data_IF_400717701331
#
_entry.id   IF_400717701331
#
_cell.length_a   1.000
_cell.length_b   1.000
_cell.length_c   1.000
_cell.angle_alpha   90.00
_cell.angle_beta   90.00
_cell.angle_gamma   90.00
#
_symmetry.space_group_name_H-M   'P 1'
#
loop_
_entity.id
_entity.type
_entity.pdbx_description
1 polymer ?
#
# COMPACT_ATOMS: atom_id res chain seq x y z
N UNK A 1 -47.57 -59.08 -4.49
CA UNK A 1 -47.68 -59.67 -3.45
C UNK A 1 -47.52 -61.33 -3.16
N UNK A 2 -47.86 -61.68 -4.73
CA UNK A 2 -48.25 -63.07 -4.90
C UNK A 2 -46.21 -63.68 -5.42
N UNK A 3 -45.91 -62.98 -5.19
CA UNK A 3 -44.23 -63.09 -5.69
C UNK A 3 -43.49 -63.55 -4.53
N UNK A 4 -43.74 -62.96 -3.18
CA UNK A 4 -43.04 -62.98 -2.06
C UNK A 4 -43.49 -63.77 -0.79
N UNK A 5 -44.75 -64.77 -1.71
CA UNK A 5 -45.16 -65.83 -0.46
C UNK A 5 -44.73 -67.10 -0.56
N UNK A 6 -44.01 -67.50 0.74
CA UNK A 6 -43.27 -68.83 0.92
C UNK A 6 -41.38 -68.71 0.77
N UNK A 7 -41.34 -67.62 0.44
CA UNK A 7 -39.74 -67.05 0.81
C UNK A 7 -39.35 -67.03 2.25
N UNK A 8 -38.76 -67.56 2.83
CA UNK A 8 -37.80 -67.44 4.30
C UNK A 8 -37.43 -65.91 3.98
N UNK A 9 -37.41 -65.16 4.75
CA UNK A 9 -37.07 -63.88 5.42
C UNK A 9 -35.37 -64.26 5.93
N UNK A 10 -35.29 -64.88 6.66
CA UNK A 10 -33.79 -65.28 6.99
C UNK A 10 -32.98 -65.74 5.98
N UNK A 11 -33.14 -65.73 5.22
CA UNK A 11 -32.29 -66.33 3.60
C UNK A 11 -32.12 -65.44 2.90
N UNK A 12 -32.84 -63.84 3.14
CA UNK A 12 -32.75 -62.96 2.01
C UNK A 12 -31.72 -62.11 2.15
N UNK A 13 -31.05 -62.56 0.94
CA UNK A 13 -29.38 -61.46 1.07
C UNK A 13 -28.94 -60.53 1.31
N UNK A 14 -29.91 -59.16 1.49
CA UNK A 14 -30.08 -58.24 2.13
C UNK A 14 -30.11 -57.82 3.44
N UNK A 15 -30.77 -58.90 3.99
CA UNK A 15 -30.88 -58.93 5.64
C UNK A 15 -29.36 -58.95 6.36
N UNK A 16 -29.21 -57.80 6.99
CA UNK A 16 -28.29 -57.90 7.95
C UNK A 16 -27.91 -59.10 9.30
N UNK A 17 -26.78 -60.24 9.07
CA UNK A 17 -26.46 -60.97 9.74
C UNK A 17 -26.96 -60.77 11.57
N UNK A 18 -26.64 -59.51 12.03
CA UNK A 18 -26.65 -59.26 13.76
C UNK A 18 -28.66 -59.15 13.79
N UNK A 19 -29.33 -59.15 12.92
CA UNK A 19 -30.66 -58.71 13.18
C UNK A 19 -31.07 -59.96 12.19
N UNK A 20 -30.64 -61.13 11.80
CA UNK A 20 -31.40 -62.43 11.69
C UNK A 20 -31.21 -62.83 13.10
N UNK A 21 -29.64 -62.68 13.72
CA UNK A 21 -29.78 -63.04 15.20
C UNK A 21 -30.56 -62.81 16.20
N UNK A 22 -30.23 -61.51 16.46
CA UNK A 22 -31.38 -61.04 17.60
C UNK A 22 -32.73 -61.64 17.18
N UNK A 23 -33.37 -61.57 15.94
CA UNK A 23 -34.90 -62.07 15.56
C UNK A 23 -34.87 -63.83 16.02
N UNK A 24 -33.52 -64.37 15.79
CA UNK A 24 -33.61 -65.86 16.26
C UNK A 24 -33.46 -66.26 17.81
N UNK A 25 -32.98 -64.85 18.45
CA UNK A 25 -33.07 -64.61 19.61
C UNK A 25 -34.38 -64.03 20.32
N UNK A 26 -35.47 -64.25 19.28
CA UNK A 26 -36.52 -63.49 20.23
C UNK A 26 -36.86 -61.99 20.22
N UNK A 27 -35.65 -61.43 19.87
CA UNK A 27 -35.83 -59.55 20.20
C UNK A 27 -36.08 -58.92 18.75
N UNK A 28 -37.11 -57.66 19.20
CA UNK A 28 -37.84 -57.13 18.37
C UNK A 28 -36.58 -56.26 18.06
N UNK A 29 -36.39 -56.00 16.47
CA UNK A 29 -35.21 -54.82 15.89
C UNK A 29 -35.76 -53.87 14.68
N UNK A 30 -34.99 -52.70 15.34
CA UNK A 30 -35.10 -51.76 14.23
C UNK A 30 -33.95 -51.20 13.53
N UNK A 31 -34.01 -51.52 12.35
CA UNK A 31 -32.84 -51.43 11.35
C UNK A 31 -33.08 -50.78 9.35
N UNK A 32 -31.97 -50.64 9.44
CA UNK A 32 -31.84 -50.01 8.20
C UNK A 32 -31.10 -50.47 7.31
N UNK A 33 -31.94 -50.63 5.90
CA UNK A 33 -31.14 -51.11 4.68
C UNK A 33 -31.13 -50.28 3.50
N UNK A 34 -30.10 -50.21 2.85
CA UNK A 34 -30.08 -50.69 1.02
C UNK A 34 -30.71 -51.26 0.30
N UNK A 35 -31.72 -51.30 -0.09
CA UNK A 35 -32.31 -52.49 -0.71
C UNK A 35 -32.61 -51.85 -2.29
N UNK A 36 -31.27 -52.97 -2.81
CA UNK A 36 -31.04 -52.86 -4.08
C UNK A 36 -31.91 -53.89 -4.91
N UNK A 37 -32.56 -53.52 -5.77
CA UNK A 37 -33.59 -54.53 -6.64
C UNK A 37 -32.58 -55.47 -7.43
N UNK A 38 -32.04 -54.83 -7.54
CA UNK A 38 -30.50 -55.93 -8.67
C UNK A 38 -30.39 -56.91 -7.94
N UNK A 39 -29.88 -56.86 -6.51
CA UNK A 39 -29.16 -57.94 -5.41
C UNK A 39 -30.35 -58.67 -5.29
N UNK A 40 -31.74 -58.53 -5.30
CA UNK A 40 -32.62 -59.31 -5.11
C UNK A 40 -33.41 -60.00 -5.94
N UNK A 41 -33.04 -59.81 -6.95
CA UNK A 41 -33.79 -60.22 -8.50
C UNK A 41 -33.70 -61.98 -8.58
N UNK A 42 -32.23 -62.52 -8.17
CA UNK A 42 -32.71 -63.80 -8.26
C UNK A 42 -32.70 -64.28 -6.72
N UNK A 43 -33.41 -63.67 -5.93
CA UNK A 43 -34.47 -63.99 -4.83
C UNK A 43 -35.96 -63.53 -4.82
N UNK A 44 -36.26 -62.89 -5.44
CA UNK A 44 -37.61 -62.21 -6.14
C UNK A 44 -37.39 -62.18 -7.30
N UNK A 45 -38.28 -62.55 -8.10
CA UNK A 45 -38.26 -62.32 -9.68
C UNK A 45 -39.31 -60.95 -9.78
N UNK A 46 -38.53 -59.76 -9.99
CA UNK A 46 -38.97 -57.99 -9.72
C UNK A 46 -38.52 -57.40 -10.79
N UNK A 47 -39.39 -56.57 -11.30
CA UNK A 47 -39.63 -55.85 -12.54
C UNK A 47 -39.31 -54.52 -12.26
N UNK A 48 -38.80 -54.44 -11.04
CA UNK A 48 -38.17 -52.98 -10.32
C UNK A 48 -36.66 -52.71 -10.20
N UNK A 49 -36.25 -51.90 -11.01
CA UNK A 49 -34.67 -51.10 -10.78
C UNK A 49 -34.52 -50.67 -10.19
N UNK A 50 -33.14 -50.25 -9.33
CA UNK A 50 -32.61 -48.78 -8.48
C UNK A 50 -32.50 -49.90 -7.52
N UNK A 51 -31.63 -48.74 -6.24
CA UNK A 51 -32.03 -48.68 -4.95
C UNK A 51 -32.81 -48.14 -4.16
N UNK A 52 -33.61 -48.37 -2.98
CA UNK A 52 -34.48 -47.90 -2.16
C UNK A 52 -33.69 -48.08 -0.60
N UNK A 53 -33.96 -47.08 0.29
CA UNK A 53 -33.31 -46.68 1.35
C UNK A 53 -34.52 -46.97 2.32
N UNK A 54 -34.94 -48.14 3.19
CA UNK A 54 -35.72 -48.69 4.07
C UNK A 54 -35.54 -48.69 5.40
N UNK A 55 -36.48 -48.38 6.04
CA UNK A 55 -35.67 -48.38 7.57
C UNK A 55 -36.82 -49.42 7.81
N UNK A 56 -36.78 -50.19 8.36
CA UNK A 56 -37.53 -52.17 8.79
C UNK A 56 -37.82 -51.89 9.84
N UNK A 57 -38.77 -51.66 10.81
CA UNK A 57 -39.18 -52.40 12.15
C UNK A 57 -39.42 -53.78 11.90
N UNK A 58 -39.12 -54.44 12.29
CA UNK A 58 -39.12 -56.16 12.87
C UNK A 58 -39.43 -56.37 14.22
N UNK A 59 -40.94 -56.72 14.43
CA UNK A 59 -41.88 -57.11 15.58
C UNK A 59 -42.04 -58.47 15.73
N UNK A 60 -41.96 -59.40 16.81
CA UNK A 60 -42.41 -60.48 17.37
C UNK A 60 -43.54 -60.47 17.55
N UNK A 61 -44.45 -61.36 17.27
CA UNK A 61 -45.63 -61.75 17.41
C UNK A 61 -46.01 -62.94 18.20
N UNK A 62 -46.51 -63.31 19.26
CA UNK A 62 -47.14 -64.50 19.63
C UNK A 62 -48.45 -64.78 19.53
N UNK A 63 -48.19 -65.93 19.89
CA UNK A 63 -49.66 -67.07 20.08
C UNK A 63 -50.13 -66.66 21.03
N UNK A 64 -51.69 -67.52 21.68
CA UNK A 64 -52.22 -67.63 22.52
C UNK A 64 -51.88 -68.24 23.74
N UNK A 65 -50.29 -68.68 23.63
CA UNK A 65 -49.74 -68.95 24.49
C UNK A 65 -48.57 -68.42 24.97
N UNK A 66 -48.33 -67.55 24.73
CA UNK A 66 -47.44 -66.54 24.58
C UNK A 66 -46.24 -66.88 23.99
N UNK A 67 -45.88 -67.99 23.10
CA UNK A 67 -44.82 -68.26 22.30
C UNK A 67 -44.83 -67.88 20.50
N UNK A 68 -43.65 -67.27 20.37
CA UNK A 68 -43.11 -67.04 19.16
C UNK A 68 -43.74 -67.40 17.98
N UNK A 69 -44.89 -66.94 17.09
CA UNK A 69 -45.74 -67.53 16.38
C UNK A 69 -45.32 -66.88 14.93
N UNK A 70 -44.86 -65.31 15.03
CA UNK A 70 -44.80 -65.18 13.49
C UNK A 70 -44.06 -63.60 13.22
N UNK A 71 -43.21 -62.89 12.45
CA UNK A 71 -42.25 -61.89 12.69
C UNK A 71 -43.48 -60.82 11.71
N UNK A 72 -43.93 -59.23 11.99
CA UNK A 72 -43.94 -58.52 11.62
C UNK A 72 -43.11 -57.56 10.88
N UNK A 73 -42.76 -57.21 9.65
CA UNK A 73 -42.02 -56.14 9.45
C UNK A 73 -42.58 -54.68 8.70
N UNK A 74 -42.49 -53.92 9.09
CA UNK A 74 -42.74 -52.57 9.13
C UNK A 74 -41.83 -52.17 7.93
N UNK A 75 -41.69 -51.55 7.22
CA UNK A 75 -41.28 -51.03 6.38
C UNK A 75 -41.68 -49.69 5.65
N UNK A 76 -40.42 -48.62 6.05
CA UNK A 76 -40.89 -47.14 5.69
C UNK A 76 -39.48 -46.90 4.86
N UNK A 77 -40.26 -46.35 3.21
CA UNK A 77 -39.52 -46.30 2.28
C UNK A 77 -38.98 -44.60 2.94
N UNK A 78 -37.76 -44.36 3.03
CA UNK A 78 -36.98 -43.50 3.16
C UNK A 78 -35.92 -42.60 2.55
N UNK A 79 -36.01 -42.98 1.28
CA UNK A 79 -35.47 -42.61 0.12
C UNK A 79 -35.49 -41.19 -0.37
N UNK A 80 -36.60 -40.79 -0.49
CA UNK A 80 -36.31 -39.09 -0.68
C UNK A 80 -36.04 -38.41 0.47
N UNK A 81 -36.46 -38.76 1.51
CA UNK A 81 -35.47 -38.21 2.96
C UNK A 81 -33.75 -37.98 2.69
N UNK A 82 -33.34 -39.27 2.17
CA UNK A 82 -32.26 -39.80 2.13
C UNK A 82 -31.22 -38.77 0.93
N UNK A 83 -32.16 -38.72 -0.23
CA UNK A 83 -31.11 -38.15 -1.28
C UNK A 83 -31.51 -37.04 -0.90
N UNK A 84 -32.44 -36.18 -0.48
CA UNK A 84 -32.60 -34.61 0.23
C UNK A 84 -31.64 -34.49 1.41
N UNK A 85 -31.19 -35.46 2.54
CA UNK A 85 -30.48 -35.36 3.46
C UNK A 85 -28.91 -35.05 2.47
N UNK A 86 -28.37 -36.39 1.69
CA UNK A 86 -27.29 -36.09 1.46
C UNK A 86 -27.19 -34.71 0.23
N UNK A 87 -27.73 -34.06 -0.43
CA UNK A 87 -27.94 -33.25 -1.51
C UNK A 87 -27.16 -32.22 -0.11
N UNK A 88 -28.51 -32.17 0.73
CA UNK A 88 -27.73 -30.74 1.94
C UNK A 88 -26.37 -30.87 2.13
N UNK A 89 -25.81 -31.82 2.87
CA UNK A 89 -24.57 -32.41 3.14
C UNK A 89 -23.53 -32.68 2.11
N UNK A 90 -23.96 -32.65 0.53
CA UNK A 90 -22.89 -32.18 -0.31
C UNK A 90 -22.98 -30.60 -0.45
N UNK A 91 -23.81 -29.89 -0.29
CA UNK A 91 -24.08 -28.56 -0.30
C UNK A 91 -23.15 -28.14 0.58
N UNK A 92 -23.40 -28.32 1.78
CA UNK A 92 -22.54 -27.84 3.14
C UNK A 92 -20.99 -28.17 3.26
N UNK A 93 -20.56 -28.91 2.82
CA UNK A 93 -19.35 -29.45 2.39
C UNK A 93 -18.63 -28.32 1.33
N UNK A 94 -19.34 -28.25 -0.14
CA UNK A 94 -19.36 -27.56 -1.11
C UNK A 94 -19.12 -25.99 -0.31
N UNK A 95 -19.83 -25.73 0.37
CA UNK A 95 -20.05 -24.29 0.77
C UNK A 95 -18.82 -24.29 1.82
N UNK A 96 -18.31 -24.94 2.49
CA UNK A 96 -17.29 -25.16 3.80
C UNK A 96 -16.62 -25.08 2.62
N UNK A 97 -15.87 -25.44 1.65
CA UNK A 97 -14.64 -25.30 1.03
C UNK A 97 -14.60 -24.05 0.23
N UNK A 98 -15.67 -23.41 -0.72
CA UNK A 98 -15.93 -21.87 -1.27
C UNK A 98 -15.08 -21.49 -0.41
N UNK A 99 -15.74 -21.47 1.17
CA UNK A 99 -15.78 -19.80 2.38
C UNK A 99 -14.20 -20.07 3.01
N UNK A 100 -13.68 -21.13 3.12
CA UNK A 100 -11.93 -21.31 3.20
C UNK A 100 -11.27 -20.58 2.15
N UNK A 101 -11.45 -21.40 0.66
CA UNK A 101 -10.87 -21.31 -0.20
C UNK A 101 -10.92 -19.71 -0.93
N UNK A 102 -12.06 -19.26 -0.82
CA UNK A 102 -12.36 -17.77 -1.23
C UNK A 102 -12.39 -16.60 0.21
N UNK A 103 -11.94 -17.56 1.33
CA UNK A 103 -12.37 -16.40 2.44
C UNK A 103 -13.34 -15.60 2.59
N UNK A 104 -14.67 -16.44 2.10
CA UNK A 104 -15.74 -15.94 2.04
C UNK A 104 -16.17 -16.16 3.40
N UNK A 105 -16.62 -15.24 4.57
CA UNK A 105 -17.62 -15.08 5.78
C UNK A 105 -19.20 -15.29 5.65
N UNK A 106 -19.71 -15.72 6.46
CA UNK A 106 -21.39 -15.85 5.89
C UNK A 106 -21.53 -15.15 7.83
N UNK A 107 -22.37 -14.51 7.84
CA UNK A 107 -23.32 -14.37 8.84
C UNK A 107 -25.20 -14.03 8.81
N UNK A 108 -26.16 -14.77 9.93
CA UNK A 108 -27.45 -14.67 9.66
C UNK A 108 -27.39 -14.11 11.18
N UNK A 109 -28.14 -12.44 11.12
CA UNK A 109 -28.45 -12.29 13.11
C UNK A 109 -29.80 -11.41 12.56
N UNK A 110 -30.27 -11.30 13.94
CA UNK A 110 -31.32 -10.44 13.78
C UNK A 110 -31.09 -8.90 14.23
N UNK A 111 -32.00 -7.72 13.52
CA UNK A 111 -30.88 -6.77 13.56
C UNK A 111 -31.52 -6.21 14.80
N UNK A 112 -32.19 -6.30 15.13
CA UNK A 112 -32.16 -5.20 16.87
C UNK A 112 -31.37 -6.04 17.81
N UNK A 113 -31.39 -7.05 18.01
CA UNK A 113 -30.11 -8.12 19.35
C UNK A 113 -29.17 -8.20 18.96
N UNK A 114 -28.49 -8.46 17.52
CA UNK A 114 -27.83 -9.22 16.68
C UNK A 114 -27.48 -10.75 17.49
N UNK A 115 -28.49 -11.10 17.74
CA UNK A 115 -28.55 -12.58 17.46
C UNK A 115 -28.38 -13.27 16.28
N UNK A 116 -27.59 -14.55 16.26
CA UNK A 116 -28.17 -15.42 15.19
C UNK A 116 -26.85 -16.17 15.30
N UNK A 117 -26.68 -16.48 13.98
CA UNK A 117 -25.19 -17.51 13.95
C UNK A 117 -24.23 -16.99 12.63
N UNK A 118 -22.78 -16.96 12.98
CA UNK A 118 -21.94 -17.05 11.92
C UNK A 118 -20.91 -18.24 11.58
N UNK A 119 -20.61 -18.95 10.50
CA UNK A 119 -19.83 -19.82 9.80
C UNK A 119 -18.26 -19.09 10.36
N UNK A 120 -17.23 -20.23 10.80
CA UNK A 120 -15.87 -19.93 11.25
C UNK A 120 -15.45 -18.96 10.78
N UNK A 121 -15.18 -18.64 9.01
CA UNK A 121 -14.76 -18.13 7.94
C UNK A 121 -14.93 -16.50 8.16
N UNK A 122 -16.11 -16.04 8.98
CA UNK A 122 -17.13 -15.16 8.94
C UNK A 122 -16.07 -13.95 10.09
N UNK A 123 -16.10 -15.18 11.42
CA UNK A 123 -14.95 -14.91 12.27
C UNK A 123 -13.42 -14.33 12.70
N UNK A 124 -13.23 -15.38 11.45
CA UNK A 124 -11.48 -14.93 10.94
C UNK A 124 -11.45 -13.89 10.41
N UNK A 125 -12.53 -13.51 9.72
CA UNK A 125 -12.43 -12.28 8.63
C UNK A 125 -12.23 -11.09 9.39
N UNK A 126 -13.21 -11.15 10.74
CA UNK A 126 -13.70 -10.01 11.66
C UNK A 126 -12.35 -10.28 12.65
N UNK A 127 -11.18 -10.91 12.82
CA UNK A 127 -10.55 -11.41 13.76
C UNK A 127 -10.78 -12.23 14.99
N UNK A 128 -11.97 -12.49 14.80
CA UNK A 128 -12.57 -12.71 16.19
C UNK A 128 -12.58 -14.37 16.35
N UNK A 129 -12.79 -15.21 17.61
CA UNK A 129 -12.66 -16.35 17.76
C UNK A 129 -14.14 -17.25 17.51
N UNK A 130 -14.08 -17.75 16.84
CA UNK A 130 -15.04 -18.68 16.15
C UNK A 130 -16.03 -19.03 17.51
N UNK A 131 -17.42 -18.72 17.44
CA UNK A 131 -18.15 -18.64 18.56
C UNK A 131 -18.37 -17.86 19.35
N UNK A 132 -17.96 -16.77 19.06
CA UNK A 132 -17.94 -15.72 19.91
C UNK A 132 -19.59 -15.08 19.34
N UNK A 133 -20.16 -14.37 20.46
CA UNK A 133 -21.48 -14.13 20.28
C UNK A 133 -21.47 -12.74 19.59
N UNK A 134 -22.29 -12.79 18.38
CA UNK A 134 -22.43 -11.40 17.18
C UNK A 134 -22.67 -10.21 18.18
N UNK A 135 -23.89 -10.51 19.40
CA UNK A 135 -24.05 -8.87 19.67
C UNK A 135 -22.90 -8.45 20.45
N UNK A 136 -21.40 -9.19 20.68
CA UNK A 136 -20.37 -8.71 20.82
C UNK A 136 -19.32 -8.23 19.93
N UNK A 137 -19.80 -8.07 19.06
CA UNK A 137 -18.99 -7.88 17.53
C UNK A 137 -19.45 -7.30 17.09
N UNK A 138 -21.19 -7.14 16.32
CA UNK A 138 -22.06 -6.66 15.40
C UNK A 138 -22.56 -5.62 16.21
N UNK A 139 -22.07 -4.13 15.78
CA UNK A 139 -22.27 -2.87 16.65
C UNK A 139 -21.92 -2.38 17.16
N UNK A 140 -19.92 -3.22 17.99
CA UNK A 140 -19.57 -2.18 18.58
C UNK A 140 -17.62 -1.84 17.28
N UNK A 141 -18.22 -0.65 17.44
CA UNK A 141 -17.42 -0.19 16.28
C UNK A 141 -15.69 0.19 16.48
N UNK A 142 -15.68 0.08 17.99
CA UNK A 142 -13.84 -0.69 18.08
C UNK A 142 -13.39 -1.35 17.37
N UNK A 143 -13.92 -2.42 16.52
CA UNK A 143 -13.39 -3.40 15.97
C UNK A 143 -13.30 -2.76 14.35
N UNK A 144 -14.00 -1.43 13.88
CA UNK A 144 -14.17 -0.67 12.71
C UNK A 144 -13.38 0.36 12.83
N UNK A 145 -12.38 0.40 11.62
CA UNK A 145 -11.34 1.63 11.50
C UNK A 145 -12.66 3.47 11.65
N UNK A 146 -12.24 3.92 12.44
CA UNK A 146 -12.63 5.36 12.81
C UNK A 146 -13.51 6.14 11.82
N UNK A 147 -12.73 6.30 10.48
CA UNK A 147 -13.10 6.34 9.10
C UNK A 147 -14.28 6.11 8.88
N UNK A 148 -14.45 4.63 8.96
CA UNK A 148 -15.63 3.11 7.94
C UNK A 148 -16.71 3.46 9.33
N UNK A 149 -16.61 3.44 10.68
CA UNK A 149 -17.80 3.01 11.07
C UNK A 149 -18.81 4.15 10.85
N UNK A 150 -18.69 4.99 10.89
CA UNK A 150 -20.07 5.67 10.21
C UNK A 150 -20.97 5.63 9.19
N UNK A 151 -20.27 4.81 8.18
CA UNK A 151 -21.03 4.33 6.80
C UNK A 151 -22.00 2.76 7.14
N UNK A 152 -21.67 1.65 8.46
CA UNK A 152 -22.18 1.34 8.66
C UNK A 152 -23.50 1.59 10.01
N UNK A 153 -23.07 2.07 10.75
CA UNK A 153 -24.20 2.94 11.61
C UNK A 153 -25.35 3.62 10.35
N UNK A 154 -25.05 4.49 9.53
CA UNK A 154 -26.08 5.08 9.21
C UNK A 154 -26.92 4.00 8.39
N UNK A 155 -26.47 2.92 8.11
CA UNK A 155 -27.08 2.08 7.28
C UNK A 155 -27.72 1.22 8.03
N UNK A 156 -27.48 0.82 9.60
CA UNK A 156 -28.69 0.19 10.10
C UNK A 156 -29.74 0.83 10.53
N UNK A 157 -29.52 2.21 10.86
CA UNK A 157 -30.38 3.31 10.78
C UNK A 157 -31.15 3.09 9.86
N UNK A 158 -30.90 3.53 8.52
CA UNK A 158 -31.90 3.25 7.27
C UNK A 158 -32.33 2.11 7.02
N UNK A 159 -32.20 1.08 7.69
CA UNK A 159 -32.39 -0.19 7.22
C UNK A 159 -33.73 -0.43 8.27
N UNK A 160 -33.33 -0.17 9.28
CA UNK A 160 -34.53 0.33 11.14
C UNK A 160 -35.84 1.03 10.21
N UNK A 161 -35.52 2.25 9.11
CA UNK A 161 -36.34 2.94 9.06
C UNK A 161 -37.19 2.42 7.44
N UNK A 162 -36.85 1.02 7.51
CA UNK A 162 -37.17 0.56 5.81
C UNK A 162 -36.76 2.01 4.63
N UNK A 163 -35.92 2.24 4.55
CA UNK A 163 -35.19 3.15 3.24
C UNK A 163 -34.14 2.66 2.89
N UNK A 164 -33.34 1.20 3.02
CA UNK A 164 -32.95 0.64 3.20
C UNK A 164 -32.84 -0.73 3.00
N UNK A 165 -32.23 -1.25 1.83
CA UNK A 165 -32.21 -2.99 1.91
C UNK A 165 -30.74 -3.66 2.06
N UNK A 166 -29.66 -3.00 1.79
CA UNK A 166 -28.47 -3.30 1.37
C UNK A 166 -27.22 -2.55 1.55
N UNK A 167 -26.18 -2.80 2.45
CA UNK A 167 -25.26 -2.62 2.16
C UNK A 167 -24.00 -3.20 1.92
N UNK A 168 -23.35 -2.85 0.83
CA UNK A 168 -21.69 -3.00 -0.27
C UNK A 168 -20.67 -2.23 -0.02
N UNK A 169 -19.62 -1.90 0.84
CA UNK A 169 -18.47 -1.14 1.32
C UNK A 169 -17.40 -2.01 1.98
N UNK A 170 -16.26 -1.37 1.20
CA UNK A 170 -14.72 -1.89 1.72
C UNK A 170 -14.46 -1.01 3.37
N UNK A 171 -14.63 -2.10 4.48
CA UNK A 171 -14.21 -1.24 5.58
C UNK A 171 -12.70 -1.85 6.23
N UNK A 172 -12.42 -0.93 7.19
CA UNK A 172 -11.13 -1.72 7.45
C UNK A 172 -11.74 -1.98 9.10
N UNK A 173 -11.14 -3.52 9.77
CA UNK A 173 -11.17 -4.36 10.81
C UNK A 173 -10.00 -4.29 11.03
N UNK A 174 -9.94 -4.34 12.36
CA UNK A 174 -8.74 -4.62 13.30
C UNK A 174 -8.07 -5.82 13.34
N UNK A 175 -7.02 -6.10 12.79
CA UNK A 175 -5.83 -7.27 13.18
C UNK A 175 -4.87 -7.45 13.83
N UNK A 176 -4.76 -8.05 15.14
CA UNK A 176 -3.79 -7.33 16.14
C UNK A 176 -3.13 -6.29 16.03
N UNK A 177 -2.05 -5.38 16.21
CA UNK A 177 -1.54 -4.38 15.89
C UNK A 177 -2.39 -3.17 14.97
N UNK A 178 -2.76 -3.64 13.53
CA UNK A 178 -3.04 -3.13 12.36
C UNK A 178 -4.59 -3.69 11.71
N UNK A 179 -4.71 -3.01 10.76
CA UNK A 179 -6.23 -3.02 9.79
C UNK A 179 -5.52 -4.14 8.92
N UNK A 180 -7.00 -4.76 8.27
CA UNK A 180 -7.22 -5.30 7.00
C UNK A 180 -8.09 -5.41 6.91
N UNK A 181 -8.76 -4.91 5.58
CA UNK A 181 -9.67 -4.85 4.68
C UNK A 181 -10.59 -5.72 4.20
N UNK A 182 -11.98 -5.44 4.38
CA UNK A 182 -12.83 -6.90 4.48
C UNK A 182 -14.18 -6.01 3.45
N UNK A 183 -14.54 -6.50 2.49
CA UNK A 183 -15.29 -6.19 2.27
C UNK A 183 -16.56 -6.80 2.30
N UNK A 184 -17.81 -5.86 3.13
CA UNK A 184 -18.39 -6.47 3.79
C UNK A 184 -20.10 -6.13 3.13
N UNK A 185 -20.77 -7.36 2.55
CA UNK A 185 -22.19 -7.17 1.84
C UNK A 185 -23.23 -7.64 2.95
N UNK A 186 -24.56 -6.50 3.28
CA UNK A 186 -25.18 -6.55 4.08
C UNK A 186 -26.69 -6.63 3.82
N UNK A 187 -26.87 -7.39 3.88
CA UNK A 187 -28.54 -7.33 3.23
C UNK A 187 -29.67 -8.04 4.13
N UNK A 188 -30.98 -7.40 4.16
CA UNK A 188 -31.99 -7.93 4.84
C UNK A 188 -32.32 -9.37 4.36
N UNK A 189 -32.39 -10.65 4.99
CA UNK A 189 -33.06 -11.73 4.56
C UNK A 189 -34.38 -11.48 3.81
N UNK A 190 -34.48 -12.11 2.90
CA UNK A 190 -35.74 -12.40 1.69
C UNK A 190 -36.85 -13.17 2.43
N UNK A 191 -35.92 -14.31 3.27
CA UNK A 191 -37.10 -15.09 3.95
C UNK A 191 -37.35 -14.92 5.05
N UNK A 192 -36.89 -13.75 5.54
CA UNK A 192 -37.46 -13.60 7.28
C UNK A 192 -39.27 -13.72 7.39
N UNK A 193 -39.18 -14.55 8.15
CA UNK A 193 -40.75 -15.25 8.28
C UNK A 193 -41.70 -13.84 9.14
N UNK A 194 -40.90 -13.20 9.81
CA UNK A 194 -41.53 -12.11 10.98
C UNK A 194 -41.08 -10.78 10.46
N UNK A 195 -42.07 -10.15 9.85
CA UNK A 195 -41.66 -8.39 10.21
C UNK A 195 -41.02 -7.50 11.33
N UNK A 196 -41.29 -8.19 12.14
CA UNK A 196 -40.58 -7.18 13.44
C UNK A 196 -39.96 -7.72 13.84
N UNK A 197 -38.96 -9.02 13.18
CA UNK A 197 -38.13 -9.75 13.53
C UNK A 197 -36.58 -9.56 12.42
N UNK A 198 -37.13 -8.61 11.46
CA UNK A 198 -35.85 -8.66 10.25
C UNK A 198 -34.46 -9.01 10.40
N UNK A 199 -34.63 -10.25 9.93
CA UNK A 199 -32.78 -11.40 9.48
C UNK A 199 -32.17 -10.26 8.69
N UNK A 200 -30.75 -10.40 9.22
CA UNK A 200 -29.42 -9.46 8.02
C UNK A 200 -29.01 -10.91 7.66
N UNK A 201 -28.68 -10.68 6.36
CA UNK A 201 -27.59 -11.32 6.03
C UNK A 201 -26.38 -10.46 5.89
N UNK A 202 -25.08 -11.22 6.54
CA UNK A 202 -23.80 -10.85 6.24
C UNK A 202 -22.89 -11.56 5.52
N UNK A 203 -22.07 -11.57 3.98
CA UNK A 203 -21.42 -11.74 3.73
C UNK A 203 -19.88 -10.87 3.93
N UNK A 204 -19.46 -11.19 4.75
CA UNK A 204 -17.82 -10.73 4.48
C UNK A 204 -16.52 -11.49 3.36
N UNK A 205 -15.88 -11.07 3.02
CA UNK A 205 -14.33 -11.39 2.43
C UNK A 205 -13.21 -10.32 2.61
N UNK A 206 -12.29 -10.53 2.83
CA UNK A 206 -10.78 -10.35 3.43
C UNK A 206 -10.48 -9.97 1.91
N UNK A 207 -9.99 -8.61 1.60
CA UNK A 207 -9.97 -8.38 0.46
C UNK A 207 -8.26 -7.60 0.24
N UNK A 208 -7.74 -8.05 1.70
CA UNK A 208 -6.42 -7.66 1.84
C UNK A 208 -5.19 -7.58 1.30
N UNK A 209 -5.26 -8.38 0.09
CA UNK A 209 -4.11 -8.70 -0.23
C UNK A 209 -4.39 -8.29 -1.86
N UNK A 210 -5.73 -8.12 -2.28
CA UNK A 210 -5.67 -7.69 -3.38
C UNK A 210 -5.83 -5.68 -2.96
N UNK A 211 -6.27 -5.32 -2.37
CA UNK A 211 -5.81 -3.63 -1.47
C UNK A 211 -4.04 -3.68 -1.76
N UNK A 212 -3.27 -4.40 -1.33
CA UNK A 212 -2.39 -4.57 -1.28
C UNK A 212 -1.32 -4.54 -2.53
N UNK A 213 -2.15 -5.43 -3.23
CA UNK A 213 -1.76 -5.35 -4.83
C UNK A 213 -1.57 -4.45 -5.48
N UNK A 214 -2.93 -3.71 -5.49
CA UNK A 214 -3.46 -2.56 -6.15
C UNK A 214 -2.65 -1.27 -5.67
N UNK A 215 -2.60 -1.17 -4.55
CA UNK A 215 -1.45 0.11 -3.91
C UNK A 215 0.10 -0.18 -4.78
N UNK A 216 0.57 -1.29 -4.51
CA UNK A 216 1.71 -1.90 -5.24
C UNK A 216 1.81 -1.52 -6.62
N UNK A 217 0.88 -2.02 -7.63
CA UNK A 217 0.77 -1.09 -8.91
C UNK A 217 0.63 0.14 -9.18
N UNK A 218 -0.22 0.67 -8.48
CA UNK A 218 -0.56 2.46 -8.53
C UNK A 218 0.84 2.69 -8.30
N UNK A 219 1.90 2.64 -7.26
CA UNK A 219 3.22 2.69 -6.93
C UNK A 219 3.88 2.70 -7.92
N UNK A 220 4.27 1.27 -8.75
CA UNK A 220 4.86 1.08 -9.90
C UNK A 220 4.42 1.74 -10.85
N UNK A 221 3.35 2.02 -11.43
CA UNK A 221 2.41 3.10 -12.46
C UNK A 221 2.75 4.43 -12.57
N UNK A 222 2.78 5.18 -11.39
CA UNK A 222 3.36 6.95 -10.82
C UNK A 222 5.08 6.19 -11.08
N UNK A 223 5.97 5.92 -10.27
CA UNK A 223 6.98 5.65 -10.81
C UNK A 223 7.74 5.52 -11.66
N UNK A 224 6.61 4.89 -12.90
CA UNK A 224 7.17 4.27 -14.23
C UNK A 224 6.48 5.94 -15.22
N UNK A 225 5.47 6.65 -14.41
CA UNK A 225 5.31 7.41 -15.58
C UNK A 225 6.49 9.21 -14.63
N UNK A 226 6.57 8.93 -13.78
CA UNK A 226 7.77 10.08 -13.05
C UNK A 226 9.04 9.57 -13.87
N UNK A 227 9.47 8.77 -14.55
CA UNK A 227 10.64 8.28 -14.81
C UNK A 227 10.60 8.75 -16.63
N UNK A 228 9.55 8.48 -17.09
CA UNK A 228 9.15 8.75 -18.63
C UNK A 228 8.96 10.21 -18.83
N UNK A 229 8.23 11.07 -17.53
CA UNK A 229 8.45 12.58 -17.76
C UNK A 229 10.06 12.65 -17.34
N UNK A 230 10.64 12.73 -16.86
CA UNK A 230 12.49 12.52 -16.62
C UNK A 230 12.97 12.53 -18.04
N UNK A 231 12.77 11.02 -18.58
CA UNK A 231 13.24 11.01 -19.99
C UNK A 231 13.04 11.93 -20.96
N UNK A 232 11.73 11.88 -21.14
CA UNK A 232 11.31 13.06 -22.17
C UNK A 232 11.71 14.38 -21.78
N UNK A 233 11.99 14.97 -20.45
CA UNK A 233 12.29 16.26 -20.15
C UNK A 233 13.77 16.52 -20.52
N UNK A 234 14.86 15.37 -20.29
CA UNK A 234 16.11 15.03 -20.42
C UNK A 234 16.68 15.52 -21.99
N UNK A 235 15.88 14.52 -22.89
CA UNK A 235 15.56 14.72 -24.37
C UNK A 235 15.53 16.11 -24.76
N UNK A 236 14.68 16.89 -24.27
CA UNK A 236 14.12 17.78 -24.44
C UNK A 236 15.49 19.29 -24.11
N UNK A 237 15.75 19.16 -22.80
CA UNK A 237 16.94 20.04 -21.99
C UNK A 237 18.24 19.86 -23.20
N UNK A 238 18.70 18.64 -23.23
CA UNK A 238 19.63 18.10 -24.28
C UNK A 238 19.64 18.98 -25.63
N UNK A 239 18.65 19.06 -25.83
CA UNK A 239 18.11 19.55 -27.49
C UNK A 239 18.19 20.70 -27.77
N UNK A 240 18.43 21.60 -26.76
CA UNK A 240 18.21 22.81 -26.98
C UNK A 240 19.35 23.41 -27.28
N UNK A 241 20.37 23.40 -26.03
CA UNK A 241 21.61 23.64 -26.31
C UNK A 241 22.40 22.85 -27.54
N UNK A 242 22.20 21.99 -27.57
CA UNK A 242 22.52 20.72 -28.57
C UNK A 242 22.44 21.76 -29.99
N UNK A 243 20.72 21.88 -30.29
CA UNK A 243 20.63 22.63 -31.72
C UNK A 243 21.44 24.16 -31.43
N UNK A 244 21.59 24.75 -30.74
CA UNK A 244 22.11 26.22 -30.63
C UNK A 244 23.50 25.76 -31.22
N UNK A 245 24.70 25.29 -30.67
CA UNK A 245 25.90 25.28 -30.75
C UNK A 245 25.73 24.48 -32.32
N UNK A 246 25.19 23.62 -32.51
CA UNK A 246 24.75 23.03 -34.31
C UNK A 246 25.00 24.35 -35.04
N UNK A 247 23.92 24.85 -34.66
CA UNK A 247 23.54 26.00 -35.50
C UNK A 247 24.23 27.20 -35.54
N UNK A 248 24.89 27.26 -34.54
CA UNK A 248 26.05 28.74 -34.54
C UNK A 248 27.20 28.46 -34.68
N UNK A 249 27.76 27.14 -34.76
CA UNK A 249 28.70 26.69 -35.52
C UNK A 249 28.61 26.50 -36.73
N UNK A 250 27.42 26.35 -37.82
CA UNK A 250 26.92 26.21 -39.08
C UNK A 250 27.52 27.74 -39.68
N UNK A 251 26.87 28.77 -38.60
CA UNK A 251 26.89 30.49 -38.98
C UNK A 251 28.56 30.76 -38.69
N UNK A 252 29.19 30.95 -37.67
CA UNK A 252 30.66 30.87 -37.74
C UNK A 252 30.97 30.43 -38.78
N UNK A 253 31.12 29.53 -39.71
CA UNK A 253 31.55 28.75 -40.77
C UNK A 253 31.19 29.73 -42.22
N UNK A 254 30.24 30.52 -41.91
CA UNK A 254 29.68 31.28 -43.30
C UNK A 254 29.90 32.84 -42.91
N UNK A 255 30.21 32.89 -41.13
CA UNK A 255 30.33 34.26 -41.43
C UNK A 255 32.08 35.05 -41.42
N UNK A 256 32.15 36.27 -41.90
CA UNK A 256 33.97 36.45 -42.10
C UNK A 256 33.78 37.87 -41.10
N UNK A 257 32.58 38.36 -40.54
CA UNK A 257 32.64 39.04 -39.68
C UNK A 257 33.16 39.10 -38.61
N UNK A 258 34.68 39.60 -37.62
CA UNK A 258 34.96 39.34 -36.34
C UNK A 258 34.16 39.68 -35.58
N UNK A 259 33.28 40.45 -35.47
CA UNK A 259 32.38 40.87 -33.89
C UNK A 259 31.39 39.48 -34.09
N UNK A 260 30.83 39.13 -34.81
CA UNK A 260 29.72 38.31 -35.36
C UNK A 260 30.73 37.09 -35.07
N UNK A 261 31.79 36.64 -35.14
CA UNK A 261 32.18 35.37 -34.51
C UNK A 261 32.67 35.28 -33.25
N UNK A 262 33.33 36.42 -32.80
CA UNK A 262 33.14 36.39 -31.37
C UNK A 262 32.30 36.25 -30.55
N UNK A 263 30.67 36.77 -31.23
CA UNK A 263 29.26 36.16 -30.94
C UNK A 263 29.44 35.15 -30.68
N UNK A 264 29.47 34.04 -31.46
CA UNK A 264 28.48 33.16 -32.16
C UNK A 264 29.53 31.98 -31.58
N UNK A 265 31.25 32.71 -30.89
CA UNK A 265 32.03 31.44 -30.10
C UNK A 265 31.37 31.27 -28.55
N UNK A 266 30.80 32.67 -27.98
CA UNK A 266 30.57 32.88 -26.60
C UNK A 266 29.67 31.88 -26.91
N UNK A 267 28.47 32.29 -27.28
CA UNK A 267 27.19 31.16 -27.29
C UNK A 267 27.53 29.66 -27.38
N UNK A 268 28.32 29.23 -28.37
CA UNK A 268 28.52 28.05 -28.71
C UNK A 268 29.59 27.35 -27.14
N UNK A 269 30.02 28.34 -26.38
CA UNK A 269 30.30 28.15 -25.44
C UNK A 269 29.97 27.97 -24.44
N UNK A 270 29.07 29.22 -24.41
CA UNK A 270 27.94 29.23 -23.27
C UNK A 270 26.48 27.72 -23.00
N UNK A 271 26.75 27.72 -24.30
CA UNK A 271 25.53 26.04 -24.80
C UNK A 271 26.61 25.10 -24.14
N UNK A 272 27.62 24.56 -24.64
CA UNK A 272 28.68 23.86 -23.93
C UNK A 272 28.88 23.21 -23.06
N UNK A 273 28.95 24.41 -22.45
CA UNK A 273 29.19 24.86 -20.36
C UNK A 273 28.16 24.43 -19.81
N UNK A 274 26.58 24.86 -20.15
CA UNK A 274 25.10 24.14 -19.92
C UNK A 274 25.12 22.87 -20.42
N UNK A 275 25.74 22.27 -21.32
CA UNK A 275 25.45 20.83 -21.56
C UNK A 275 26.16 19.86 -20.84
N UNK A 276 27.45 19.73 -20.57
CA UNK A 276 28.87 19.45 -19.11
C UNK A 276 28.01 19.62 -18.29
N UNK A 277 27.44 20.65 -18.09
CA UNK A 277 26.38 20.77 -16.41
C UNK A 277 25.25 20.12 -15.84
N UNK A 278 24.49 19.73 -17.45
CA UNK A 278 23.01 19.34 -17.45
C UNK A 278 23.89 17.37 -17.09
N UNK A 279 24.74 17.49 -18.09
CA UNK A 279 25.24 15.47 -17.79
C UNK A 279 25.85 15.35 -16.84
N UNK A 280 26.25 16.26 -15.97
CA UNK A 280 26.57 16.27 -14.82
C UNK A 280 25.88 16.37 -13.37
N UNK A 281 24.50 17.03 -13.86
CA UNK A 281 23.89 16.48 -13.09
C UNK A 281 22.74 15.47 -12.79
N UNK A 282 22.72 14.49 -14.16
CA UNK A 282 22.03 13.43 -14.39
C UNK A 282 22.83 12.76 -14.03
N UNK A 283 24.29 12.38 -13.84
CA UNK A 283 25.53 11.33 -13.66
C UNK A 283 25.10 11.71 -11.88
N UNK A 284 25.14 12.99 -11.31
CA UNK A 284 24.76 12.78 -9.96
C UNK A 284 23.56 12.21 -9.53
N UNK A 285 22.47 12.36 -10.31
CA UNK A 285 21.17 11.90 -9.70
C UNK A 285 20.85 10.78 -10.12
N UNK A 286 21.82 10.16 -11.10
CA UNK A 286 21.98 8.74 -11.44
C UNK A 286 22.70 7.82 -9.92
N UNK A 287 23.65 8.35 -9.59
CA UNK A 287 24.22 8.33 -8.51
C UNK A 287 23.83 8.30 -6.84
N UNK A 288 22.85 9.21 -6.93
CA UNK A 288 21.98 9.62 -5.91
C UNK A 288 20.84 8.12 -5.88
N UNK A 289 20.01 8.09 -6.69
CA UNK A 289 19.15 7.03 -7.11
C UNK A 289 19.99 5.14 -6.86
N UNK A 290 20.71 4.97 -7.71
CA UNK A 290 21.49 4.01 -6.88
C UNK A 290 22.19 3.53 -5.68
N UNK A 291 22.13 4.81 -4.91
CA UNK A 291 22.58 4.65 -3.66
C UNK A 291 24.24 4.39 -4.07
N UNK A 292 24.33 4.92 -5.05
CA UNK A 292 26.09 4.88 -4.98
C UNK A 292 26.81 6.30 -5.10
N UNK A 293 26.14 6.95 -4.76
CA UNK A 293 26.79 8.43 -4.13
C UNK A 293 27.83 8.40 -2.97
N UNK A 294 29.42 8.22 -3.46
CA UNK A 294 30.22 7.76 -1.97
C UNK A 294 30.78 9.60 -1.73
N UNK A 295 30.60 9.30 -0.44
CA UNK A 295 30.91 10.99 -0.02
C UNK A 295 32.36 10.77 0.70
N UNK A 296 32.91 11.66 0.18
CA UNK A 296 34.74 11.46 0.92
C UNK A 296 34.98 13.05 1.99
N UNK A 297 34.71 12.10 3.34
CA UNK A 297 34.27 12.75 4.72
C UNK A 297 36.33 13.30 4.64
N UNK A 298 36.42 14.31 5.25
CA UNK A 298 38.19 15.01 5.85
C UNK A 298 37.49 16.18 6.87
N UNK A 299 38.58 16.46 7.20
CA UNK A 299 38.68 17.89 8.02
C UNK A 299 38.80 18.84 7.31
N UNK A 300 37.83 19.89 7.36
CA UNK A 300 38.67 21.23 6.49
C UNK A 300 37.69 22.34 7.04
N UNK A 301 38.96 23.49 7.00
CA UNK A 301 38.41 24.75 7.97
C UNK A 301 37.37 25.32 6.65
N UNK A 302 36.25 25.70 7.25
CA UNK A 302 35.10 26.42 6.70
C UNK A 302 35.26 27.78 6.01
N UNK A 303 36.19 28.47 6.31
CA UNK A 303 36.90 29.72 6.36
C UNK A 303 37.22 29.98 4.95
N UNK A 304 38.45 28.83 5.35
CA UNK A 304 39.04 28.44 3.90
C UNK A 304 38.47 28.17 2.50
N UNK A 305 37.58 27.50 3.15
CA UNK A 305 36.44 26.75 1.99
C UNK A 305 35.23 28.22 1.18
N UNK A 306 35.21 29.06 2.00
CA UNK A 306 34.02 30.12 1.74
C UNK A 306 35.46 31.21 0.96
N UNK A 307 36.40 31.39 0.98
CA UNK A 307 37.26 32.19 0.74
C UNK A 307 37.46 32.05 -0.68
N UNK A 308 37.92 30.73 -1.10
CA UNK A 308 38.03 30.06 -2.46
C UNK A 308 36.88 30.29 -3.26
N UNK A 309 35.53 30.15 -2.58
CA UNK A 309 34.07 30.11 -3.81
C UNK A 309 33.99 31.55 -3.55
N UNK A 310 34.50 32.66 -2.82
CA UNK A 310 34.18 33.63 -3.05
C UNK A 310 35.44 34.14 -4.16
N UNK A 311 36.67 34.00 -3.94
CA UNK A 311 37.46 34.23 -4.72
C UNK A 311 36.97 34.18 -6.20
N UNK A 312 36.52 32.46 -6.33
CA UNK A 312 36.23 32.42 -7.90
C UNK A 312 35.20 33.01 -8.70
N UNK A 313 34.09 33.30 -7.67
CA UNK A 313 32.84 34.22 -7.80
C UNK A 313 32.77 35.56 -8.19
N UNK A 314 34.21 36.35 -7.55
CA UNK A 314 34.11 37.57 -7.96
C UNK A 314 35.03 37.97 -9.25
N UNK A 315 35.31 37.10 -9.85
CA UNK A 315 35.86 36.76 -11.25
C UNK A 315 33.94 37.19 -12.19
N UNK A 316 33.08 36.24 -11.61
CA UNK A 316 32.46 35.58 -12.98
C UNK A 316 30.95 36.67 -12.26
N UNK A 317 31.40 38.02 -11.20
CA UNK A 317 30.12 38.95 -11.14
C UNK A 317 30.32 40.22 -12.04
N UNK A 318 28.80 40.06 -12.44
CA UNK A 318 28.54 40.98 -12.97
C UNK A 318 28.65 42.65 -12.50
N UNK A 319 29.22 43.49 -13.37
CA UNK A 319 29.96 44.66 -12.83
C UNK A 319 28.71 45.44 -11.64
N UNK A 320 26.95 45.44 -11.92
CA UNK A 320 26.36 45.78 -11.26
C UNK A 320 25.83 44.98 -10.20
N UNK A 321 26.37 43.56 -9.74
CA UNK A 321 25.61 43.41 -8.53
C UNK A 321 26.93 43.01 -7.43
N UNK A 322 27.04 43.26 -6.57
CA UNK A 322 27.98 43.39 -5.31
C UNK A 322 27.93 42.05 -4.32
N UNK A 323 29.28 41.11 -4.69
CA UNK A 323 29.24 39.99 -3.97
C UNK A 323 30.42 40.21 -2.09
N UNK A 324 29.09 40.20 -1.56
CA UNK A 324 29.58 40.15 0.12
C UNK A 324 29.72 39.23 0.39
N UNK A 325 31.03 39.34 1.10
CA UNK A 325 31.24 37.87 1.77
C UNK A 325 31.39 38.22 3.81
N UNK A 326 31.68 37.13 4.33
CA UNK A 326 31.48 37.27 5.74
C UNK A 326 33.15 37.96 6.03
N UNK A 327 33.54 38.94 6.90
CA UNK A 327 34.92 39.19 7.22
C UNK A 327 35.13 39.08 8.28
N UNK A 328 34.57 38.31 9.31
CA UNK A 328 34.58 38.33 10.67
C UNK A 328 33.78 37.06 11.14
N UNK A 329 33.76 36.32 10.17
CA UNK A 329 32.96 34.78 10.88
C UNK A 329 34.00 33.95 11.28
N UNK A 330 33.35 33.09 12.30
CA UNK A 330 34.28 32.10 13.65
C UNK A 330 35.33 31.50 12.52
N UNK A 331 36.35 31.34 12.80
CA UNK A 331 36.84 29.82 12.42
C UNK A 331 36.47 28.63 12.94
N UNK A 332 35.77 27.66 11.89
CA UNK A 332 35.33 26.53 12.47
C UNK A 332 35.48 25.21 11.24
N UNK A 333 36.22 24.38 12.11
CA UNK A 333 36.50 23.09 11.61
C UNK A 333 35.54 21.86 11.18
N UNK A 334 34.82 21.44 10.47
CA UNK A 334 33.84 20.29 9.73
C UNK A 334 34.61 19.13 9.65
N UNK A 335 34.10 17.86 9.87
CA UNK A 335 34.06 16.59 9.13
C UNK A 335 33.12 16.76 7.64
N UNK A 336 33.24 16.77 6.62
CA UNK A 336 32.19 17.17 5.40
C UNK A 336 33.36 16.36 4.12
N UNK A 337 32.33 16.31 3.05
CA UNK A 337 33.29 16.10 2.00
C UNK A 337 33.02 17.48 1.17
N UNK A 338 34.19 18.23 1.16
CA UNK A 338 34.28 19.47 0.59
C UNK A 338 34.04 19.90 -0.72
N UNK A 339 34.18 18.78 -1.69
CA UNK A 339 33.40 19.00 -2.90
C UNK A 339 31.89 19.13 -2.97
N UNK A 340 31.20 18.14 -2.50
CA UNK A 340 29.14 18.37 -2.40
C UNK A 340 29.35 19.54 -1.77
N UNK A 341 29.59 19.94 -0.06
CA UNK A 341 29.52 21.35 0.21
C UNK A 341 29.93 22.68 -0.39
N UNK A 342 31.05 22.55 -1.34
CA UNK A 342 31.43 23.66 -2.48
C UNK A 342 29.86 23.32 -3.71
N UNK A 343 29.81 22.29 -4.24
CA UNK A 343 28.71 22.09 -4.95
C UNK A 343 27.53 22.71 -4.80
N UNK A 344 26.59 22.58 -3.57
CA UNK A 344 25.66 23.07 -3.07
C UNK A 344 25.60 24.77 -2.76
N UNK A 345 26.74 25.33 -2.30
CA UNK A 345 27.32 26.88 -2.37
C UNK A 345 27.52 27.55 -3.64
N UNK A 346 27.75 26.87 -4.62
CA UNK A 346 28.44 26.69 -5.76
C UNK A 346 26.55 27.71 -6.42
N UNK A 347 25.52 26.66 -6.40
CA UNK A 347 24.33 25.91 -6.88
C UNK A 347 23.72 27.34 -6.41
N UNK A 348 23.80 27.44 -5.21
CA UNK A 348 22.83 29.09 -4.69
C UNK A 348 23.35 30.29 -5.23
N UNK A 349 24.59 30.27 -5.13
CA UNK A 349 25.53 31.63 -5.72
C UNK A 349 24.93 31.72 -7.20
N UNK A 350 25.01 30.65 -8.20
CA UNK A 350 24.89 30.86 -9.39
C UNK A 350 23.07 30.93 -9.50
N UNK A 351 22.23 30.58 -8.62
CA UNK A 351 21.06 30.90 -9.11
C UNK A 351 20.58 32.60 -8.52
N UNK A 352 21.35 32.51 -7.68
CA UNK A 352 21.62 34.31 -7.05
C UNK A 352 21.86 35.19 -7.85
N UNK A 353 23.03 35.03 -8.74
CA UNK A 353 23.76 35.78 -10.11
C UNK A 353 22.55 35.56 -11.39
N UNK A 354 21.49 34.95 -11.04
CA UNK A 354 20.42 34.32 -12.33
C UNK A 354 19.62 35.03 -12.13
N UNK A 355 18.98 35.43 -10.58
CA UNK A 355 17.47 36.20 -10.68
C UNK A 355 17.86 37.84 -10.04
N UNK A 356 19.13 37.79 -9.79
CA UNK A 356 19.36 39.04 -9.30
C UNK A 356 19.52 40.14 -10.89
N UNK A 357 19.31 41.03 -10.94
CA UNK A 357 19.17 42.01 -12.02
C UNK A 357 20.90 43.29 -11.93
N UNK A 358 20.04 43.92 -10.08
CA UNK A 358 21.66 44.92 -10.07
C UNK A 358 20.63 44.24 -8.12
N UNK A 359 22.16 45.21 -7.75
CA UNK A 359 22.04 44.69 -6.07
C UNK A 359 23.22 44.25 -5.38
N UNK A 360 22.95 43.53 -4.50
CA UNK A 360 23.96 42.81 -3.79
C UNK A 360 23.71 41.05 -3.57
N UNK A 361 24.78 40.62 -3.68
CA UNK A 361 24.49 38.86 -3.17
C UNK A 361 25.63 39.02 -1.87
N UNK A 362 24.80 37.98 -1.29
CA UNK A 362 25.51 37.82 0.39
C UNK A 362 25.91 36.29 0.90
N UNK A 363 26.94 35.87 0.94
CA UNK A 363 27.41 34.68 1.60
C UNK A 363 27.48 34.88 2.71
N UNK A 364 27.40 33.84 3.32
CA UNK A 364 26.99 34.18 5.18
C UNK A 364 27.04 32.35 5.68
N UNK A 365 28.41 32.09 6.49
CA UNK A 365 27.73 31.02 7.72
C UNK A 365 27.61 31.66 9.05
N UNK A 366 26.69 30.71 9.86
CA UNK A 366 26.69 31.16 11.23
C UNK A 366 26.95 29.67 12.11
N UNK A 367 27.81 29.60 13.43
CA UNK A 367 27.53 28.39 14.06
C UNK A 367 25.85 28.56 14.88
N UNK A 368 25.07 27.53 15.17
CA UNK A 368 24.00 27.56 15.19
C UNK A 368 23.48 26.69 16.56
N UNK A 369 24.13 26.62 17.48
CA UNK A 369 24.22 24.66 18.60
C UNK A 369 25.26 23.95 17.95
N UNK A 370 24.52 23.29 18.08
CA UNK A 370 25.16 21.98 17.30
C UNK A 370 25.86 21.80 15.62
N UNK A 371 24.95 23.02 14.98
CA UNK A 371 25.16 22.89 13.81
C UNK A 371 25.90 23.92 13.25
N UNK A 372 26.06 23.98 11.67
CA UNK A 372 26.46 24.79 10.99
C UNK A 372 25.58 25.82 10.17
N UNK A 373 25.11 26.60 9.56
CA UNK A 373 24.05 27.13 8.91
C UNK A 373 25.05 28.39 8.37
N UNK A 374 24.90 28.15 6.82
CA UNK A 374 25.24 28.15 5.64
C UNK A 374 24.35 29.08 4.88
N UNK A 375 24.39 30.31 4.42
CA UNK A 375 23.24 30.90 3.24
C UNK A 375 23.80 32.35 2.65
N UNK A 376 22.98 32.02 1.21
CA UNK A 376 23.00 33.03 0.24
C UNK A 376 22.06 33.91 0.24
N UNK A 377 21.82 35.16 0.30
CA UNK A 377 21.14 35.61 0.36
C UNK A 377 21.20 36.67 -1.08
N UNK A 378 20.10 36.76 -1.61
CA UNK A 378 20.27 38.02 -2.73
C UNK A 378 18.83 38.50 -2.75
N UNK A 379 19.05 39.99 -3.42
CA UNK A 379 18.09 40.94 -3.84
C UNK A 379 17.59 41.62 -5.30
N UNK A 380 17.44 39.91 -5.55
CA UNK A 380 16.88 40.04 -6.79
C UNK A 380 14.89 39.81 -6.92
N UNK A 381 14.82 38.73 -7.71
CA UNK A 381 12.86 39.38 -8.45
C UNK A 381 12.27 38.25 -7.09
N UNK A 382 12.81 37.46 -5.93
CA UNK A 382 12.33 36.81 -4.91
C UNK A 382 10.78 35.88 -5.65
N UNK A 383 10.19 35.15 -4.75
CA UNK A 383 9.51 34.07 -4.96
C UNK A 383 8.24 34.09 -4.13
N UNK A 384 6.95 33.62 -5.15
CA UNK A 384 5.73 33.80 -4.33
C UNK A 384 5.89 31.95 -3.43
N UNK A 385 5.12 32.11 -2.58
CA UNK A 385 5.12 31.00 -1.52
C UNK A 385 4.39 29.48 -2.02
N UNK A 386 4.20 29.79 -3.28
CA UNK A 386 3.40 28.64 -4.20
C UNK A 386 5.01 28.41 -5.08
N UNK A 387 5.39 28.74 -5.36
CA UNK A 387 7.04 28.20 -6.06
C UNK A 387 8.35 28.04 -4.62
N UNK A 388 8.30 28.59 -3.89
CA UNK A 388 8.86 28.21 -2.88
C UNK A 388 8.52 26.98 -2.21
N UNK A 389 7.05 26.52 -2.38
CA UNK A 389 6.90 25.10 -1.57
C UNK A 389 7.12 24.28 -2.75
N UNK A 390 7.56 24.67 -4.20
CA UNK A 390 8.07 23.13 -4.95
C UNK A 390 9.28 23.53 -5.66
N UNK A 391 9.94 24.71 -5.21
CA UNK A 391 11.40 24.85 -5.54
C UNK A 391 12.44 23.98 -5.19
N UNK A 392 12.25 22.94 -4.82
CA UNK A 392 13.51 21.39 -4.75
C UNK A 392 12.62 20.81 -5.22
N UNK A 393 11.69 20.63 -5.88
CA UNK A 393 11.28 19.39 -6.40
C UNK A 393 11.66 19.29 -7.71
N UNK A 394 12.20 17.56 -8.35
CA UNK A 394 12.95 17.46 -9.72
C UNK A 394 12.15 18.48 -11.16
N UNK A 395 12.92 19.19 -11.93
CA UNK A 395 12.68 19.68 -12.57
C UNK A 395 12.02 20.67 -13.12
N UNK A 396 11.26 21.29 -11.29
CA UNK A 396 10.21 22.45 -11.42
C UNK A 396 11.10 23.90 -11.38
N UNK A 397 10.75 24.99 -11.98
CA UNK A 397 11.44 25.97 -12.84
C UNK A 397 10.18 26.97 -12.21
N UNK A 398 10.76 27.78 -11.52
CA UNK A 398 9.33 28.59 -11.32
C UNK A 398 9.25 29.89 -11.75
N UNK A 399 10.55 30.32 -13.12
CA UNK A 399 10.26 30.85 -14.15
C UNK A 399 10.50 30.27 -15.57
N UNK A 400 9.35 29.34 -16.30
CA UNK A 400 10.12 29.28 -18.01
C UNK A 400 10.71 30.14 -18.85
N UNK A 401 11.21 31.19 -18.51
CA UNK A 401 11.96 32.14 -19.18
C UNK A 401 13.70 31.89 -19.01
N UNK A 402 13.74 31.91 -17.68
CA UNK A 402 15.69 32.03 -17.17
C UNK A 402 15.71 30.25 -17.56
N UNK A 403 17.01 30.54 -18.09
CA UNK A 403 17.55 29.12 -18.69
C UNK A 403 17.99 28.24 -17.11
N UNK A 404 17.80 27.18 -17.16
CA UNK A 404 18.13 25.90 -16.34
C UNK A 404 17.70 24.62 -16.25
N UNK A 405 18.52 23.83 -15.63
CA UNK A 405 18.03 22.17 -15.91
C UNK A 405 16.61 22.02 -14.65
N UNK A 406 16.38 22.93 -13.89
CA UNK A 406 15.32 22.09 -12.73
C UNK A 406 16.12 21.46 -11.77
N UNK A 407 17.19 20.86 -12.23
CA UNK A 407 17.75 19.57 -10.76
C UNK A 407 18.48 20.39 -10.14
N UNK A 408 19.75 21.49 -10.37
CA UNK A 408 20.26 21.78 -8.75
C UNK A 408 19.87 21.71 -8.07
N UNK A 409 18.56 22.37 -7.24
CA UNK A 409 18.05 22.58 -6.26
C UNK A 409 18.12 20.85 -5.47
N UNK A 410 16.99 20.11 -6.30
CA UNK A 410 16.90 19.04 -5.26
C UNK A 410 18.20 18.01 -5.70
N UNK A 411 19.07 18.39 -6.11
CA UNK A 411 20.60 17.53 -5.67
C UNK A 411 20.74 18.05 -4.72
N UNK A 412 21.15 19.57 -4.74
CA UNK A 412 21.14 20.25 -3.18
C UNK A 412 20.80 19.86 -1.61
N UNK A 413 18.96 19.29 -2.06
CA UNK A 413 18.32 18.49 -1.07
C UNK A 413 19.10 17.83 -0.73
N UNK A 414 19.27 16.46 -1.81
CA UNK A 414 19.90 15.11 -1.51
C UNK A 414 21.63 15.62 -0.81
N UNK A 415 22.15 16.22 -1.76
CA UNK A 415 23.90 16.58 -1.24
C UNK A 415 23.80 16.70 0.64
N UNK A 416 22.77 17.54 0.73
CA UNK A 416 22.32 17.95 2.17
C UNK A 416 22.06 17.05 3.23
N UNK A 417 20.77 16.29 3.11
CA UNK A 417 20.32 15.50 3.77
C UNK A 417 21.39 14.27 4.05
N UNK A 418 22.10 14.24 2.82
CA UNK A 418 23.39 13.04 3.14
C UNK A 418 24.29 13.16 4.18
N UNK A 419 24.50 14.66 3.76
CA UNK A 419 25.55 15.30 5.34
C UNK A 419 25.17 15.11 6.41
N UNK A 420 23.86 15.17 6.54
CA UNK A 420 22.83 15.12 8.08
C UNK A 420 22.82 16.28 8.62
N UNK A 421 22.30 17.42 7.56
CA UNK A 421 21.92 18.93 7.44
C UNK A 421 20.37 18.28 6.83
N UNK A 422 19.68 19.99 6.92
CA UNK A 422 18.38 20.33 6.49
C UNK A 422 18.62 21.37 5.73
N UNK A 423 18.02 21.92 4.69
CA UNK A 423 17.80 22.81 3.54
C UNK A 423 16.59 23.49 3.47
N UNK A 424 16.35 25.00 3.08
CA UNK A 424 15.14 25.60 2.68
C UNK A 424 15.41 26.85 2.05
N UNK A 425 14.16 27.59 1.61
CA UNK A 425 14.39 29.04 1.19
C UNK A 425 13.11 30.44 2.06
N UNK A 426 13.91 31.07 2.14
CA UNK A 426 13.10 32.13 2.57
C UNK A 426 13.16 33.29 1.42
N UNK A 427 12.25 33.80 1.18
CA UNK A 427 11.47 34.61 0.26
C UNK A 427 10.70 35.35 0.31
N UNK A 428 10.40 36.96 -0.75
CA UNK A 428 9.94 37.53 -0.50
C UNK A 428 9.39 38.27 -1.94
N UNK A 429 8.67 37.92 -2.93
CA UNK A 429 8.31 38.46 -4.12
C UNK A 429 8.88 40.42 -4.16
N UNK A 430 10.03 40.29 -4.98
CA UNK A 430 10.15 41.69 -5.66
C UNK A 430 11.53 42.00 -4.29
N UNK A 431 11.78 41.10 -3.13
CA UNK A 431 12.81 41.78 -2.16
C UNK A 431 13.98 40.75 -2.19
N UNK A 432 14.06 39.45 -3.06
CA UNK A 432 15.06 38.55 -3.36
C UNK A 432 13.86 37.27 -2.36
N UNK A 433 15.61 36.47 -2.62
CA UNK A 433 15.78 35.21 -1.40
C UNK A 433 16.86 35.01 -0.89
N UNK A 434 16.63 33.90 0.35
CA UNK A 434 17.31 33.56 1.09
C UNK A 434 17.37 32.19 0.89
N UNK A 435 18.72 31.73 0.16
CA UNK A 435 18.54 29.64 0.37
C UNK A 435 19.82 29.44 1.52
N UNK A 436 19.26 28.56 1.95
CA UNK A 436 20.01 28.35 3.54
C UNK A 436 20.20 26.91 3.72
N UNK A 437 21.06 25.95 4.27
CA UNK A 437 21.20 25.11 4.58
C UNK A 437 21.76 24.72 5.63
N UNK A 438 21.78 23.47 6.68
CA UNK A 438 22.80 23.33 7.81
C UNK A 438 23.68 22.20 8.02
N UNK A 439 24.41 22.45 8.51
CA UNK A 439 25.39 21.20 8.41
C UNK A 439 25.80 20.58 10.11
N UNK A 440 26.01 18.84 10.34
CA UNK A 440 26.41 18.93 11.94
C UNK A 440 27.68 19.60 12.31
N UNK A 441 27.40 20.34 13.61
CA UNK A 441 29.21 20.57 13.87
C UNK A 441 29.85 19.58 14.48
N UNK A 442 30.25 19.06 13.29
CA UNK A 442 30.96 17.62 14.27
C UNK A 442 32.27 17.73 13.87
N UNK A 443 33.05 17.24 14.59
CA UNK A 443 34.83 16.96 14.83
C UNK A 443 34.67 15.03 14.35
N UNK A 444 36.05 15.28 13.50
CA UNK A 444 36.26 13.65 12.92
C UNK A 444 36.41 12.56 14.46
N UNK A 445 35.90 11.82 13.89
CA UNK A 445 35.65 10.73 14.96
C UNK A 445 36.84 10.57 15.97
N UNK A 446 37.93 10.86 15.37
CA UNK A 446 39.41 10.44 15.84
C UNK A 446 40.14 11.80 15.95
N UNK A 447 39.42 13.01 16.27
CA UNK A 447 40.11 14.40 16.85
C UNK A 447 39.26 14.39 18.33
N UNK A 448 40.87 14.75 18.82
CA UNK A 448 40.67 14.75 20.51
C UNK A 448 39.98 16.55 20.59
N UNK A 449 38.75 16.39 21.28
CA UNK A 449 37.88 17.46 21.28
C UNK A 449 38.85 18.72 22.32
N UNK A 450 39.16 19.86 21.61
CA UNK A 450 39.57 21.00 21.91
C UNK A 450 39.14 20.98 23.64
N UNK A 451 40.56 21.09 24.18
CA UNK A 451 40.31 21.55 25.25
C UNK A 451 39.18 22.47 26.06
N UNK A 452 38.54 22.73 26.92
CA UNK A 452 37.21 23.92 26.97
C UNK A 452 38.67 24.51 28.08
N UNK A 453 38.15 25.98 27.59
CA UNK A 453 39.12 27.36 28.21
C UNK A 453 38.22 27.11 29.46
N UNK A 454 40.25 26.96 30.23
CA UNK A 454 39.92 27.09 31.66
C UNK A 454 39.21 28.08 32.23
N UNK A 455 38.21 28.34 32.97
CA UNK A 455 37.86 29.08 34.47
C UNK A 455 38.52 29.28 35.48
N UNK A 456 39.90 30.30 35.05
CA UNK A 456 40.59 30.67 35.99
C UNK A 456 41.47 31.77 35.87
N UNK A 457 41.11 32.40 35.97
CA UNK A 457 41.79 33.22 36.55
C UNK A 457 41.79 34.94 36.54
N UNK A 458 40.88 35.90 37.46
CA UNK A 458 40.47 36.99 38.12
C UNK A 458 40.16 37.91 36.86
#
# INVERSE_FOLDING_TARGET
KKDVLGVNIFSNPIMPKDVIKKLKENKSVNFRLNYSFKKVDDYYNTSKVGEMDIVTKASILYDQRGEPSSYLLINLDNTEKMIAYNRISEFENVFTLVSVYAKVGYALYDLYTFEGYAIKQWYENMGEKDGTPLSQIIGIYSYIHPNDAGYINSFFEEVKQGKAHHFRREVRVKSGDGWKWICANITRNPQSVDPNKPEMICINYDITELKDSQLKRERAEELDRLKSAFLANMSHEIRTPLNAIVGFSQLLAETDDPEERHEFVEIIDSNNRMLLQLISDILDLAKIESGTMDLKFADMNVKEVINEIVTSFRIKMPDNIALIAPQDSPECQIYSDRMRLTQVISNFLNNAIKYTSEGCITLAYEIIGDEIKFSVTDTGDGMSQEIQAHIFDRFYKGNTFKQGTGLGLSICETIVNRLGGRIGVNSELGKGSTFWFTHPYSFSPNAKSPASPNPGTI
#
